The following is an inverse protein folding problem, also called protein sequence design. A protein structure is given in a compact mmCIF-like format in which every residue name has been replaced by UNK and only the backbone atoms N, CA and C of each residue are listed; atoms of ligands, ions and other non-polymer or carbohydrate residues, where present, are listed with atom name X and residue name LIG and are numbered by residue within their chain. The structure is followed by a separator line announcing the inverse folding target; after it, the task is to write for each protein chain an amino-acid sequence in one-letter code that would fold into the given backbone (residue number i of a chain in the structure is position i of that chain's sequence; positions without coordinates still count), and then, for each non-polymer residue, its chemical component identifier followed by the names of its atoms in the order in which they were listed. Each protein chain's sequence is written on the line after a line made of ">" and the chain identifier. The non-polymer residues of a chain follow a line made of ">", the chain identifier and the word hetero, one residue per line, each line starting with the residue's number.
data_IF_645380297139
#
_entry.id   IF_645380297139
#
_cell.length_a   1.000
_cell.length_b   1.000
_cell.length_c   1.000
_cell.angle_alpha   90.00
_cell.angle_beta   90.00
_cell.angle_gamma   90.00
#
_symmetry.space_group_name_H-M   'P 1'
#
loop_
_entity.id
_entity.type
_entity.pdbx_description
1 polymer ?
#
# COMPACT_ATOMS: atom_id res chain seq x y z
N UNK A 1 0.52 16.55 2.57
CA UNK A 1 -0.41 15.80 3.67
C UNK A 1 -1.60 15.94 3.65
N UNK A 2 -2.37 16.16 2.51
CA UNK A 2 -3.79 15.09 2.57
C UNK A 2 -4.71 14.33 2.32
N UNK A 3 -3.87 13.71 1.15
CA UNK A 3 -4.11 12.85 0.72
C UNK A 3 -4.27 11.29 1.22
N UNK A 4 -3.60 11.14 2.61
CA UNK A 4 -3.73 9.80 2.86
C UNK A 4 -5.42 10.18 3.91
N UNK A 5 -6.00 11.30 3.51
CA UNK A 5 -7.65 11.32 4.52
C UNK A 5 -8.02 10.70 3.47
N UNK A 6 -8.14 11.41 2.06
CA UNK A 6 -9.08 11.15 0.93
C UNK A 6 -8.74 9.13 0.70
N UNK A 7 -8.00 8.59 1.09
CA UNK A 7 -8.19 7.63 1.26
C UNK A 7 -9.29 6.51 1.61
N UNK A 8 -10.34 5.71 1.17
CA UNK A 8 -11.00 5.08 2.07
C UNK A 8 -10.44 4.14 2.91
N UNK A 9 -10.98 3.79 4.11
CA UNK A 9 -10.79 2.63 5.08
C UNK A 9 -10.49 1.25 4.34
N UNK A 10 -10.75 1.21 3.48
CA UNK A 10 -10.01 -0.01 2.66
C UNK A 10 -9.01 0.08 2.08
N UNK A 11 -8.74 0.99 1.32
CA UNK A 11 -7.20 1.94 0.87
C UNK A 11 -6.09 2.29 1.92
N UNK A 12 -6.75 2.15 3.43
CA UNK A 12 -5.64 2.63 3.94
C UNK A 12 -4.89 1.30 4.73
N UNK A 13 -6.05 0.32 4.74
CA UNK A 13 -5.82 -1.18 5.17
C UNK A 13 -4.97 -1.89 4.83
N UNK A 14 -5.43 -2.01 3.13
CA UNK A 14 -4.47 -2.45 2.04
C UNK A 14 -2.97 -2.01 2.17
N UNK A 15 -2.43 -0.25 2.27
CA UNK A 15 -1.52 -0.15 2.34
C UNK A 15 -0.83 0.18 3.85
N UNK A 16 -1.92 -0.17 4.66
CA UNK A 16 -1.17 -0.87 6.24
C UNK A 16 -0.45 -2.23 5.79
N UNK A 17 -1.02 -3.21 5.28
CA UNK A 17 -0.66 -4.84 4.72
C UNK A 17 0.29 -4.84 3.84
N UNK A 18 0.13 -3.68 3.21
CA UNK A 18 1.55 -3.68 1.72
C UNK A 18 2.83 -3.48 2.86
N UNK A 19 2.40 -1.97 3.53
CA UNK A 19 3.53 -1.69 4.47
C UNK A 19 3.90 -2.84 5.76
N UNK A 20 3.61 -3.26 6.42
CA UNK A 20 3.84 -4.91 6.70
C UNK A 20 4.71 -5.76 6.13
N UNK A 21 4.60 -5.73 4.56
CA UNK A 21 5.27 -6.43 4.00
C UNK A 21 4.89 -7.47 3.30
N UNK A 22 3.12 -7.68 3.51
CA UNK A 22 2.52 -8.48 3.10
C UNK A 22 2.35 -8.64 1.89
N UNK A 23 2.08 -9.62 1.13
CA UNK A 23 2.29 -10.02 -0.54
C UNK A 23 0.46 -9.53 -0.89
N UNK A 24 0.45 -9.26 -2.10
CA UNK A 24 -1.35 -8.56 -2.87
C UNK A 24 -2.18 -9.72 -2.36
N UNK A 25 -2.14 -11.20 -2.57
CA UNK A 25 -2.13 -12.47 -2.38
C UNK A 25 -3.12 -12.50 -1.06
N UNK A 26 -1.99 -12.07 -0.22
CA UNK A 26 -2.60 -12.44 1.48
C UNK A 26 -3.38 -11.14 1.86
N UNK A 27 -2.72 -9.75 1.31
CA UNK A 27 -3.89 -8.78 1.39
C UNK A 27 -5.38 -9.32 0.44
N UNK A 28 -5.79 -9.51 -0.31
CA UNK A 28 -6.95 -10.12 -1.03
C UNK A 28 -7.19 -11.03 -0.27
N UNK A 29 -6.56 -12.09 0.28
CA UNK A 29 -7.57 -13.40 1.39
C UNK A 29 -7.98 -12.33 2.23
N UNK A 30 -6.75 -11.91 3.49
CA UNK A 30 -6.90 -10.75 4.71
C UNK A 30 -8.32 -9.82 4.10
N UNK A 31 -7.89 -9.22 3.22
CA UNK A 31 -9.53 -7.90 2.76
C UNK A 31 -10.81 -9.15 2.35
N UNK A 32 -10.42 -10.22 1.94
CA UNK A 32 -11.82 -10.64 1.31
C UNK A 32 -12.32 -10.21 -0.08
N UNK A 33 -11.01 -9.64 -0.84
CA UNK A 33 -11.77 -9.39 -2.31
C UNK A 33 -10.67 -9.88 -3.62
N UNK A 34 -10.84 -10.01 -4.62
CA UNK A 34 -10.31 -10.25 -5.39
C UNK A 34 -8.61 -9.82 -5.31
N UNK A 35 -7.69 -10.35 -6.37
CA UNK A 35 -6.57 -9.84 -6.34
C UNK A 35 -6.47 -8.92 -7.44
N UNK A 36 -7.22 -8.74 -8.31
CA UNK A 36 -7.73 -8.03 -9.45
C UNK A 36 -8.17 -6.54 -8.35
N UNK A 37 -8.78 -7.04 -7.77
CA UNK A 37 -9.16 -5.42 -7.11
C UNK A 37 -8.27 -4.97 -6.53
N UNK A 38 -7.23 -5.60 -5.73
CA UNK A 38 -6.28 -5.04 -4.90
C UNK A 38 -5.07 -4.10 -5.96
N UNK A 39 -5.15 -4.89 -7.30
CA UNK A 39 -4.38 -4.06 -8.10
C UNK A 39 -4.85 -3.00 -8.41
N UNK A 40 -6.17 -2.80 -8.92
CA UNK A 40 -6.66 -1.41 -9.30
C UNK A 40 -6.64 -0.61 -8.28
N UNK A 41 -6.98 -0.95 -6.86
CA UNK A 41 -7.05 -0.04 -5.62
C UNK A 41 -5.57 0.22 -5.30
N UNK A 42 -4.31 -0.34 -5.50
CA UNK A 42 -3.22 -0.03 -5.63
C UNK A 42 -2.77 1.14 -6.56
N UNK A 43 -3.26 0.81 -7.93
CA UNK A 43 -3.49 1.99 -9.07
C UNK A 43 -3.87 3.26 -8.29
N UNK A 44 -4.98 3.38 -7.95
CA UNK A 44 -6.01 4.70 -7.44
C UNK A 44 -4.72 5.04 -6.23
N UNK A 45 -4.46 4.13 -5.55
CA UNK A 45 -3.98 4.58 -4.19
C UNK A 45 -2.66 5.57 -4.91
N UNK A 46 -1.74 5.04 -5.83
CA UNK A 46 -0.33 5.21 -6.08
C UNK A 46 -0.72 6.97 -6.95
N UNK A 47 -1.47 6.67 -7.53
CA UNK A 47 -1.88 7.95 -8.78
C UNK A 47 -2.32 9.01 -7.16
N UNK A 48 -3.06 9.12 -6.63
CA UNK A 48 -3.85 9.48 -5.35
C UNK A 48 -2.44 10.33 -4.43
N UNK A 49 -1.27 9.12 -4.21
CA UNK A 49 -0.36 9.35 -3.57
C UNK A 49 1.00 10.28 -4.09
N UNK A 50 0.82 10.19 -5.43
CA UNK A 50 1.64 10.53 -6.51
C UNK A 50 3.37 9.54 -5.96
N UNK A 51 2.92 8.16 -6.24
CA UNK A 51 4.28 6.87 -6.25
C UNK A 51 4.41 6.55 -7.40
N UNK A 52 5.62 6.48 -7.75
CA UNK A 52 5.74 5.77 -8.86
C UNK A 52 5.98 4.95 -9.08
N UNK A 53 6.22 4.11 -7.75
CA UNK A 53 6.48 2.21 -7.51
C UNK A 53 5.90 2.30 -6.24
N UNK A 54 5.41 0.99 -6.13
CA UNK A 54 5.11 0.19 -4.79
C UNK A 54 6.20 0.27 -3.48
N UNK A 55 7.14 0.63 -4.25
CA UNK A 55 8.63 0.90 -3.23
C UNK A 55 8.20 2.01 -2.77
N UNK A 56 7.61 3.37 -3.34
CA UNK A 56 7.71 4.89 -2.70
C UNK A 56 6.64 4.54 -2.43
N UNK A 57 5.71 4.56 -2.88
CA UNK A 57 4.08 4.31 -1.70
C UNK A 57 4.46 3.87 -0.20
N UNK A 58 5.02 2.36 -0.15
CA UNK A 58 5.20 1.66 0.98
C UNK A 58 6.37 3.19 1.66
N UNK A 59 7.46 3.58 1.38
CA UNK A 59 8.42 4.47 2.08
C UNK A 59 6.95 5.61 2.46
N UNK A 60 6.48 6.19 1.33
CA UNK A 60 5.37 7.50 1.68
C UNK A 60 4.53 6.72 2.69
N UNK A 61 3.80 5.40 3.23
CA UNK A 61 2.84 5.54 3.45
C UNK A 61 3.55 5.13 5.21
N UNK A 62 4.72 4.25 5.01
CA UNK A 62 5.21 4.06 6.44
C UNK A 62 5.74 5.62 6.93
N UNK A 63 6.36 6.62 6.16
CA UNK A 63 6.45 8.12 6.25
C UNK A 63 5.46 8.68 7.09
N UNK A 64 4.38 8.42 6.88
CA UNK A 64 3.08 8.66 7.36
C UNK A 64 2.62 8.12 8.50
N UNK A 65 2.79 6.79 8.68
CA UNK A 65 2.41 6.17 9.79
C UNK A 65 3.57 5.50 11.03
N UNK A 66 4.94 5.73 10.92
CA UNK A 66 5.82 5.48 11.56
C UNK A 66 7.14 6.38 11.64
N UNK A 67 7.96 6.83 12.25
CA UNK A 67 8.84 7.24 12.25
C UNK A 67 10.00 6.03 12.59
N UNK A 68 10.91 6.06 11.78
CA UNK A 68 12.02 4.82 11.62
C UNK A 68 12.05 3.20 11.44
N UNK A 69 11.95 2.61 10.03
CA UNK A 69 12.91 1.70 10.66
C UNK A 69 12.83 0.50 9.32
N UNK A 70 14.10 0.25 8.37
CA UNK A 70 14.52 -0.87 7.65
C UNK A 70 13.27 -1.60 6.92
N UNK A 71 13.56 -1.12 5.71
CA UNK A 71 12.59 -1.86 4.42
C UNK A 71 13.71 -2.75 3.83
N UNK A 72 13.87 -4.23 3.81
CA UNK A 72 13.95 -4.73 2.55
C UNK A 72 12.99 -5.46 1.91
N UNK A 73 12.57 -4.48 0.93
CA UNK A 73 11.76 -5.59 0.09
C UNK A 73 12.50 -6.21 -1.29
N UNK A 74 12.27 -7.35 -1.35
CA UNK A 74 12.71 -7.95 -2.49
C UNK A 74 11.30 -8.48 -2.93
N UNK A 75 11.11 -7.48 -3.62
CA UNK A 75 9.96 -8.09 -4.95
C UNK A 75 10.38 -7.33 -6.49
N UNK A 76 11.49 -8.30 -7.03
CA UNK A 76 11.70 -8.32 -8.13
C UNK A 76 11.35 -9.60 -8.72
N UNK A 77 10.37 -9.17 -9.70
CA UNK A 77 10.39 -10.22 -10.82
C UNK A 77 9.36 -9.49 -12.21
#
# INVERSE_FOLDING_TARGET
>A
MLCYQQLTPKERELASLVAKGFMNREIAEAMNIALRTVEVHRARVMEKMQAGSLAELIRRFEKLTAPETKISTNYDS
#
